data_IF_424185638043
#
_entry.id   IF_424185638043
#
_cell.length_a   1.000
_cell.length_b   1.000
_cell.length_c   1.000
_cell.angle_alpha   90.00
_cell.angle_beta   90.00
_cell.angle_gamma   90.00
#
_symmetry.space_group_name_H-M   'P 1'
#
loop_
_entity.id
_entity.type
_entity.pdbx_description
1 polymer ?
#
# COMPACT_ATOMS: atom_id res chain seq x y z
N UNK A 1 -15.18 -4.76 6.39
CA UNK A 1 -14.73 -5.00 7.71
C UNK A 1 -15.17 -5.84 8.45
N UNK A 2 -15.20 -7.21 8.99
CA UNK A 2 -15.80 -7.63 9.72
C UNK A 2 -15.01 -8.80 10.77
N UNK A 3 -14.19 -8.07 12.15
CA UNK A 3 -13.75 -9.07 12.91
C UNK A 3 -12.06 -9.03 13.20
N UNK A 4 -11.03 -9.35 13.40
CA UNK A 4 -9.45 -9.54 13.55
C UNK A 4 -8.73 -10.55 13.12
N UNK A 5 -10.13 -11.41 13.04
CA UNK A 5 -9.63 -13.11 12.61
C UNK A 5 -9.88 -13.12 11.23
N UNK A 6 -10.19 -12.64 10.65
CA UNK A 6 -11.09 -12.33 9.14
C UNK A 6 -9.73 -13.00 8.50
N UNK A 7 -9.47 -14.04 7.67
CA UNK A 7 -8.43 -14.01 6.68
C UNK A 7 -7.76 -13.32 5.73
N UNK A 8 -9.11 -12.66 5.23
CA UNK A 8 -8.91 -11.43 4.31
C UNK A 8 -8.25 -10.25 4.57
N UNK A 9 -8.96 -10.14 6.22
CA UNK A 9 -8.06 -8.67 6.74
C UNK A 9 -6.92 -8.97 7.38
N UNK A 10 -6.28 -10.12 7.89
CA UNK A 10 -4.74 -10.66 7.76
C UNK A 10 -3.84 -10.52 6.78
N UNK A 11 -4.09 -11.01 5.63
CA UNK A 11 -4.10 -10.90 4.28
C UNK A 11 -3.90 -9.25 3.94
N UNK A 12 -4.53 -8.72 4.18
CA UNK A 12 -4.32 -6.93 4.00
C UNK A 12 -3.67 -6.32 4.77
N UNK A 13 -3.11 -6.79 6.49
CA UNK A 13 -2.04 -6.11 7.01
C UNK A 13 -0.77 -6.92 5.91
N UNK A 14 -0.78 -8.19 5.92
CA UNK A 14 0.70 -8.27 5.25
C UNK A 14 1.25 -7.70 4.54
N UNK A 15 -0.14 -7.51 3.40
CA UNK A 15 0.32 -6.86 2.09
C UNK A 15 1.06 -5.10 2.18
N UNK A 16 0.16 -4.95 3.28
CA UNK A 16 0.78 -3.38 3.74
C UNK A 16 1.59 -3.24 4.43
N UNK A 17 2.41 -4.41 5.39
CA UNK A 17 3.33 -4.63 6.03
C UNK A 17 4.48 -4.21 4.69
N UNK A 18 4.67 -5.49 3.69
CA UNK A 18 4.95 -5.26 2.89
C UNK A 18 5.25 -4.26 1.69
N UNK A 19 4.20 -3.45 1.71
CA UNK A 19 4.85 -2.61 1.19
C UNK A 19 5.43 -1.38 2.00
N UNK A 20 5.09 -1.33 2.75
CA UNK A 20 5.92 -0.74 4.02
C UNK A 20 7.08 -0.68 3.68
N UNK A 21 7.63 -2.11 4.10
CA UNK A 21 9.30 -2.56 4.03
C UNK A 21 9.72 -2.20 2.92
N UNK A 22 9.17 -1.77 1.65
CA UNK A 22 9.96 -2.07 0.32
C UNK A 22 10.07 -0.24 0.20
N UNK A 23 9.63 0.58 1.01
CA UNK A 23 10.02 2.01 1.22
C UNK A 23 11.24 2.60 1.74
N UNK A 24 11.46 1.17 2.63
CA UNK A 24 12.53 1.81 3.41
C UNK A 24 13.97 1.09 2.66
N UNK A 25 13.58 -0.50 2.27
CA UNK A 25 14.80 -1.30 1.92
C UNK A 25 14.51 -1.92 0.49
N UNK A 26 15.39 -2.07 -0.37
CA UNK A 26 14.68 -3.01 -1.50
C UNK A 26 15.39 -4.68 -0.97
N UNK A 27 13.80 -5.42 -1.39
CA UNK A 27 13.78 -6.52 -0.28
C UNK A 27 12.44 -7.51 -1.73
N UNK A 28 12.80 -8.47 -1.85
CA UNK A 28 12.33 -9.55 -2.08
C UNK A 28 10.67 -9.15 -2.07
N UNK A 29 9.72 -9.15 -2.53
CA UNK A 29 8.39 -8.69 -1.79
C UNK A 29 7.16 -10.08 -2.64
N UNK A 30 6.00 -9.88 -2.54
CA UNK A 30 5.07 -11.35 -2.77
C UNK A 30 4.37 -10.47 -4.13
N UNK A 31 4.15 -11.87 -5.17
CA UNK A 31 2.85 -11.28 -6.82
C UNK A 31 2.08 -9.99 -6.27
N UNK A 32 1.87 -9.93 -5.29
CA UNK A 32 0.36 -9.03 -4.85
C UNK A 32 0.76 -7.82 -5.07
N UNK A 33 2.04 -7.53 -3.91
CA UNK A 33 2.97 -6.27 -4.17
C UNK A 33 3.33 -5.84 -4.81
N UNK A 34 4.55 -6.78 -5.85
CA UNK A 34 4.79 -5.98 -7.56
C UNK A 34 4.09 -5.79 -7.89
N UNK A 35 2.19 -6.44 -8.08
CA UNK A 35 1.52 -6.00 -9.31
C UNK A 35 1.19 -4.58 -8.45
N UNK A 36 1.12 -4.40 -7.39
CA UNK A 36 0.54 -2.76 -6.76
C UNK A 36 1.63 -1.72 -7.34
N UNK A 37 2.76 -2.68 -7.51
CA UNK A 37 4.38 -1.58 -7.35
C UNK A 37 4.46 -1.17 -8.94
N UNK A 38 3.71 -1.99 -9.55
CA UNK A 38 3.62 -1.51 -11.13
C UNK A 38 2.78 -0.90 -11.79
N UNK A 39 1.61 -0.82 -10.74
CA UNK A 39 0.92 0.56 -11.32
C UNK A 39 0.81 1.69 -9.87
N UNK A 40 2.06 1.61 -9.37
CA UNK A 40 2.01 3.26 -8.39
C UNK A 40 1.64 4.24 -8.86
N UNK A 41 2.40 4.91 -10.06
CA UNK A 41 2.07 5.71 -10.80
C UNK A 41 0.28 6.48 -11.27
N UNK A 42 -0.43 5.39 -11.24
CA UNK A 42 -1.67 5.38 -11.68
C UNK A 42 -2.62 5.48 -10.50
N UNK A 43 -2.53 4.31 -9.45
CA UNK A 43 -2.69 4.64 -8.30
C UNK A 43 -2.44 6.04 -7.82
N UNK A 44 -1.16 6.19 -7.59
CA UNK A 44 -0.77 7.88 -6.81
C UNK A 44 -1.83 8.90 -7.76
N UNK A 45 -1.80 8.82 -8.96
CA UNK A 45 -2.36 9.52 -9.68
C UNK A 45 -4.05 10.13 -9.19
N UNK A 46 -4.62 8.69 -9.03
CA UNK A 46 -6.05 8.73 -8.66
C UNK A 46 -6.34 8.91 -6.93
N UNK A 47 -5.20 8.73 -6.29
CA UNK A 47 -5.36 8.91 -4.73
C UNK A 47 -4.89 10.69 -4.54
N UNK A 48 -3.76 11.02 -5.18
CA UNK A 48 -3.98 12.92 -5.78
C UNK A 48 -5.32 13.82 -6.41
N UNK A 49 -6.03 13.10 -7.22
CA UNK A 49 -7.55 13.39 -7.62
C UNK A 49 -8.27 13.03 -6.71
N UNK A 50 -8.47 12.54 -6.18
CA UNK A 50 -9.22 12.27 -4.51
C UNK A 50 -9.37 12.87 -3.50
N UNK A 51 -7.97 13.22 -3.20
CA UNK A 51 -7.54 13.73 -1.96
C UNK A 51 -6.16 15.18 -2.49
N UNK A 52 -7.23 16.29 -3.29
CA UNK A 52 -6.39 16.51 -3.80
C UNK A 52 -5.45 18.22 -2.67
N UNK A 53 -6.29 18.37 -1.29
CA UNK A 53 -5.62 18.50 -0.51
C UNK A 53 -4.46 18.40 0.23
N UNK A 54 -4.24 16.79 0.43
CA UNK A 54 -3.12 15.71 0.82
C UNK A 54 -2.52 15.62 0.12
N UNK A 55 -0.84 15.85 -0.25
CA UNK A 55 -0.08 15.61 -0.75
C UNK A 55 0.37 14.31 -0.22
N UNK A 56 0.27 13.19 -1.24
CA UNK A 56 0.80 12.11 -1.32
C UNK A 56 2.16 11.52 -0.65
N UNK A 57 3.56 12.64 -0.91
CA UNK A 57 4.48 12.66 0.16
C UNK A 57 4.53 13.22 1.20
N UNK A 58 3.62 13.57 1.72
CA UNK A 58 3.40 13.99 3.27
C UNK A 58 2.53 13.18 4.16
N UNK A 59 2.04 12.25 3.40
CA UNK A 59 1.34 11.47 4.49
C UNK A 59 2.62 10.20 4.93
N UNK A 60 1.43 10.35 6.33
CA UNK A 60 2.94 9.51 7.05
C UNK A 60 2.84 7.65 6.27
N UNK A 61 4.08 7.28 6.44
CA UNK A 61 4.66 6.35 6.01
C UNK A 61 4.31 5.32 7.47
N UNK A 62 2.98 4.35 7.84
CA UNK A 62 2.20 3.75 9.12
C UNK A 62 2.68 2.48 8.98
#
# INVERSE_FOLDING_TARGET
>A
MKTPLDPRHKKRQKLVEELFKVDFHKQRVGKNTKAILASKDFIDKKIESAASEFSIDKINKV
#
